data_IF_570753723067
#
_entry.id   IF_570753723067
#
_cell.length_a   1.000
_cell.length_b   1.000
_cell.length_c   1.000
_cell.angle_alpha   90.00
_cell.angle_beta   90.00
_cell.angle_gamma   90.00
#
_symmetry.space_group_name_H-M   'P 1'
#
loop_
_entity.id
_entity.type
_entity.pdbx_description
1 polymer ?
#
# COMPACT_ATOMS: atom_id res chain seq x y z
N UNK A 1 -7.11 -19.71 5.12
CA UNK A 1 -7.59 -19.18 4.45
C UNK A 1 -6.87 -17.69 3.80
N UNK A 2 -5.85 -18.20 3.12
CA UNK A 2 -5.06 -16.72 2.52
C UNK A 2 -6.02 -16.76 1.17
N UNK A 3 -6.32 -15.32 1.07
CA UNK A 3 -7.42 -14.74 0.38
C UNK A 3 -6.35 -14.01 -0.55
N UNK A 4 -5.98 -15.04 -1.87
CA UNK A 4 -5.09 -14.98 -3.15
C UNK A 4 -5.68 -13.39 -3.44
N UNK A 5 -4.80 -12.27 -3.43
CA UNK A 5 -4.55 -11.33 -3.47
C UNK A 5 -4.44 -11.04 -4.80
N UNK A 6 -5.53 -10.59 -5.77
CA UNK A 6 -4.84 -10.45 -7.25
C UNK A 6 -3.40 -10.22 -7.43
N UNK A 7 -2.35 -10.14 -8.18
CA UNK A 7 -1.60 -9.50 -8.65
C UNK A 7 -1.42 -7.77 -8.76
N UNK A 8 -1.81 -7.27 -7.77
CA UNK A 8 -1.66 -5.65 -8.09
C UNK A 8 -0.46 -5.38 -7.81
N UNK A 9 -0.01 -4.54 -8.65
CA UNK A 9 1.03 -3.58 -8.67
C UNK A 9 1.31 -2.18 -8.29
N UNK A 10 1.52 -1.52 -7.61
CA UNK A 10 1.18 -0.04 -6.90
C UNK A 10 1.63 0.91 -8.53
N UNK A 11 0.69 1.59 -9.02
CA UNK A 11 0.96 2.38 -10.62
C UNK A 11 1.81 3.88 -9.98
N UNK A 12 1.01 4.17 -8.37
CA UNK A 12 1.26 5.61 -8.28
C UNK A 12 1.04 5.83 -6.97
N UNK A 13 1.63 6.55 -6.06
CA UNK A 13 1.44 6.71 -4.55
C UNK A 13 1.58 8.36 -4.11
N UNK A 14 0.77 8.87 -3.60
CA UNK A 14 0.48 10.12 -3.51
C UNK A 14 0.10 10.68 -1.91
N UNK A 15 0.88 11.15 -1.13
CA UNK A 15 0.56 11.43 0.33
C UNK A 15 -0.55 13.02 0.14
N UNK A 16 -1.14 12.43 0.66
CA UNK A 16 -2.21 13.90 0.99
C UNK A 16 -2.54 14.12 2.29
N UNK A 17 -3.47 15.64 2.49
CA UNK A 17 -3.65 15.73 3.69
C UNK A 17 -4.72 15.43 3.76
N UNK A 18 -5.48 14.24 5.09
CA UNK A 18 -6.85 13.46 5.50
C UNK A 18 -7.77 14.56 5.85
N UNK A 19 -9.11 13.97 6.31
CA UNK A 19 -10.02 14.93 6.54
C UNK A 19 -9.85 15.67 8.27
N UNK A 20 -8.88 14.78 8.85
CA UNK A 20 -8.64 15.13 10.22
C UNK A 20 -7.23 16.49 10.18
N UNK A 21 -6.75 16.52 9.46
CA UNK A 21 -5.25 17.31 8.77
C UNK A 21 -4.41 16.16 9.08
N UNK A 22 -4.65 14.93 9.32
CA UNK A 22 -3.42 13.58 9.37
C UNK A 22 -3.01 13.27 7.83
N UNK A 23 -1.91 13.20 7.80
CA UNK A 23 -1.12 12.66 5.97
C UNK A 23 -1.45 11.24 5.99
N UNK A 24 -2.72 11.37 4.91
CA UNK A 24 -3.14 9.90 4.80
C UNK A 24 -1.63 9.68 3.01
N UNK A 25 -1.76 8.17 3.01
CA UNK A 25 -1.27 7.75 1.45
C UNK A 25 -1.98 7.41 0.68
N UNK A 26 -2.36 7.73 -0.70
CA UNK A 26 -3.08 7.56 -1.24
C UNK A 26 -2.36 6.48 -2.45
N UNK A 27 -2.74 5.51 -2.81
CA UNK A 27 -2.12 4.33 -3.58
C UNK A 27 -2.88 3.87 -4.86
N UNK A 28 -2.73 4.20 -5.96
CA UNK A 28 -3.18 3.42 -6.96
C UNK A 28 -2.69 2.15 -7.58
N UNK A 29 -3.53 1.42 -7.13
CA UNK A 29 -3.31 -0.50 -7.79
C UNK A 29 -3.64 -0.30 -9.13
N UNK A 30 -3.01 -0.84 -9.71
CA UNK A 30 -3.37 -1.78 -11.32
C UNK A 30 -3.19 -3.25 -10.87
N UNK A 31 -4.29 -3.95 -11.71
CA UNK A 31 -4.36 -4.98 -11.70
C UNK A 31 -3.99 -5.36 -13.38
N UNK A 32 -3.89 -6.72 -13.20
CA UNK A 32 -3.70 -7.69 -14.50
C UNK A 32 -4.90 -7.43 -15.32
N UNK A 33 -6.04 -7.46 -14.74
CA UNK A 33 -7.15 -7.88 -15.51
C UNK A 33 -7.74 -6.19 -15.89
N UNK A 34 -6.43 -5.12 -16.21
CA UNK A 34 -6.80 -4.10 -16.47
C UNK A 34 -7.67 -3.12 -15.49
N UNK A 35 -8.03 -3.50 -14.25
CA UNK A 35 -8.78 -2.63 -13.27
C UNK A 35 -7.41 -1.77 -12.65
N UNK A 36 -8.25 -0.95 -11.94
CA UNK A 36 -7.56 0.47 -10.93
C UNK A 36 -8.53 0.76 -10.00
N UNK A 37 -7.67 0.46 -8.67
CA UNK A 37 -8.31 1.15 -7.41
C UNK A 37 -7.22 1.78 -6.93
N UNK A 38 -7.90 2.79 -6.21
CA UNK A 38 -7.53 3.70 -5.32
C UNK A 38 -7.37 3.41 -3.84
N UNK A 39 -6.50 3.17 -3.12
CA UNK A 39 -6.59 2.88 -1.97
C UNK A 39 -6.44 4.15 -1.24
N UNK A 40 -6.89 4.61 0.12
CA UNK A 40 -6.63 5.31 1.09
C UNK A 40 -5.70 4.59 1.86
N UNK A 41 -4.58 4.79 3.02
CA UNK A 41 -4.11 4.48 4.07
C UNK A 41 -3.83 5.71 4.53
N UNK A 42 -4.41 5.03 6.20
CA UNK A 42 -4.20 5.82 7.28
C UNK A 42 -2.24 5.68 7.01
N UNK A 43 -2.02 7.21 7.98
CA UNK A 43 0.16 7.23 7.99
C UNK A 43 0.13 5.73 8.83
N UNK A 44 -0.29 5.23 9.73
CA UNK A 44 0.09 4.03 10.51
C UNK A 44 0.36 2.83 9.37
N UNK A 45 -1.25 2.97 8.00
CA UNK A 45 -1.00 1.74 7.58
C UNK A 45 0.05 1.75 6.05
N UNK A 46 0.33 3.40 5.88
CA UNK A 46 1.27 3.55 4.73
C UNK A 46 2.61 3.35 5.22
N UNK A 47 3.05 3.93 6.66
CA UNK A 47 3.96 3.53 7.36
C UNK A 47 4.64 2.00 7.52
N UNK A 48 3.93 1.39 7.85
CA UNK A 48 3.59 -0.52 7.89
C UNK A 48 4.00 -0.74 6.37
N UNK A 49 3.34 -0.72 5.16
CA UNK A 49 3.78 -0.68 3.62
C UNK A 49 4.81 -0.08 3.21
N UNK A 50 5.55 0.81 3.77
CA UNK A 50 7.12 1.38 3.18
C UNK A 50 7.95 0.95 4.10
N UNK A 51 7.67 -0.02 5.19
CA UNK A 51 8.62 -0.62 5.96
C UNK A 51 8.35 -2.15 5.59
N UNK A 52 7.49 -2.76 5.14
CA UNK A 52 7.53 -4.25 4.59
C UNK A 52 7.92 -4.13 3.01
N UNK A 53 7.72 -3.10 2.60
CA UNK A 53 8.66 -2.85 1.02
C UNK A 53 10.00 -2.42 1.23
N UNK A 54 10.77 -2.10 2.59
CA UNK A 54 12.12 -1.65 2.42
C UNK A 54 12.43 -0.48 2.06
N UNK A 55 11.05 0.67 2.21
CA UNK A 55 11.18 2.01 0.97
C UNK A 55 10.98 3.33 2.21
N UNK A 56 11.52 4.12 1.60
CA UNK A 56 11.68 5.95 2.83
C UNK A 56 11.11 6.77 2.42
N UNK A 57 10.43 6.36 1.26
CA UNK A 57 9.66 7.56 0.77
C UNK A 57 8.01 6.81 -0.19
N UNK A 58 7.04 7.74 -0.17
CA UNK A 58 6.09 6.72 -1.13
C UNK A 58 6.00 6.26 -2.62
N UNK A 59 7.00 7.56 -3.40
CA UNK A 59 7.10 7.30 -4.94
C UNK A 59 8.00 5.99 -4.56
N UNK A 60 8.66 5.60 -4.21
CA UNK A 60 9.29 3.91 -4.05
C UNK A 60 8.91 2.94 -4.12
N UNK A 61 7.19 3.01 -3.76
CA UNK A 61 6.36 1.78 -3.40
C UNK A 61 5.65 1.74 -5.16
N UNK A 62 5.95 2.72 -6.32
CA UNK A 62 5.46 2.59 -7.01
C UNK A 62 6.26 1.23 -7.89
N UNK A 63 5.70 0.83 -8.31
CA UNK A 63 6.21 -1.14 -9.10
C UNK A 63 6.66 -2.19 -7.84
N UNK A 64 6.26 -1.69 -6.74
CA UNK A 64 6.32 -2.53 -5.72
C UNK A 64 4.69 -3.73 -5.59
N UNK A 65 4.86 -4.85 -5.51
CA UNK A 65 3.48 -5.80 -4.86
C UNK A 65 2.29 -4.65 -3.96
N UNK A 66 1.01 -4.87 -3.91
CA UNK A 66 0.50 -4.54 -2.82
C UNK A 66 0.38 -5.46 -1.76
N UNK A 67 0.39 -6.66 -1.97
CA UNK A 67 0.49 -7.59 -0.92
C UNK A 67 0.88 -7.91 0.13
N UNK A 68 2.40 -6.81 0.04
CA UNK A 68 3.47 -6.52 1.52
C UNK A 68 2.39 -5.77 2.20
N UNK A 69 1.21 -5.03 1.78
CA UNK A 69 0.07 -4.42 2.95
C UNK A 69 -0.06 -5.55 3.87
N UNK A 70 -0.17 -6.81 3.61
CA UNK A 70 -1.20 -7.97 3.83
C UNK A 70 -0.11 -8.61 5.04
N UNK A 71 1.29 -8.51 4.75
CA UNK A 71 2.28 -9.56 5.25
C UNK A 71 2.02 -8.22 6.63
N UNK A 72 1.26 -9.04 7.56
CA UNK A 72 1.13 -9.20 8.87
C UNK A 72 2.48 -9.56 9.41
N UNK A 73 3.21 -8.75 10.61
CA UNK A 73 4.36 -8.97 11.36
C UNK A 73 3.97 -10.38 11.46
N UNK A 74 4.52 -11.49 11.45
CA UNK A 74 3.87 -12.88 11.56
C UNK A 74 4.45 -13.61 12.88
N UNK A 75 4.80 -12.43 13.93
CA UNK A 75 5.67 -12.70 15.00
C UNK A 75 4.66 -12.86 16.25
N UNK A 76 3.90 -14.30 16.17
CA UNK A 76 3.02 -14.78 17.04
C UNK A 76 4.44 -15.54 17.46
N UNK A 77 4.77 -15.73 18.93
CA UNK A 77 5.77 -15.52 19.94
C UNK A 77 4.93 -16.18 21.19
#
# INVERSE_FOLDING_TARGET
MTRDAPLAVIESAEITGGHDGEAELVVTLRFTNGGRTAVVLDTQAGMRLMRNCGVDHAAALIGQPWNRILEQDSCSI
#
